data_IF_027629213250
#
_entry.id   IF_027629213250
#
_cell.length_a   1.000
_cell.length_b   1.000
_cell.length_c   1.000
_cell.angle_alpha   90.00
_cell.angle_beta   90.00
_cell.angle_gamma   90.00
#
_symmetry.space_group_name_H-M   'P 1'
#
loop_
_entity.id
_entity.type
_entity.pdbx_description
1 polymer ?
#
# COMPACT_ATOMS: atom_id res chain seq x y z
N UNK A 1 -24.74 67.93 14.39
CA UNK A 1 -25.16 67.26 15.32
C UNK A 1 -24.23 65.45 14.82
N UNK A 2 -23.15 65.31 15.42
CA UNK A 2 -22.96 64.07 16.00
C UNK A 2 -23.69 63.04 15.70
N UNK A 3 -22.92 61.78 15.40
CA UNK A 3 -21.71 61.11 15.81
C UNK A 3 -21.18 59.92 15.33
N UNK A 4 -20.09 59.83 15.45
CA UNK A 4 -18.98 58.97 15.51
C UNK A 4 -19.32 57.47 15.19
N UNK A 5 -18.16 57.36 14.55
CA UNK A 5 -17.57 55.56 14.13
C UNK A 5 -16.74 55.08 14.69
N UNK A 6 -17.46 53.67 15.54
CA UNK A 6 -16.72 53.09 17.04
C UNK A 6 -15.76 51.98 16.44
N UNK A 7 -14.53 52.37 16.41
CA UNK A 7 -13.19 51.48 16.19
C UNK A 7 -13.53 50.61 17.03
N UNK A 8 -13.41 49.24 16.33
CA UNK A 8 -13.80 47.55 16.95
C UNK A 8 -12.29 47.30 17.97
N UNK A 9 -12.22 47.57 19.35
CA UNK A 9 -11.02 47.45 20.42
C UNK A 9 -10.94 45.92 20.09
N UNK A 10 -10.57 45.07 19.19
CA UNK A 10 -10.37 43.48 19.62
C UNK A 10 -8.76 43.63 18.80
N UNK A 11 -7.65 43.87 18.69
CA UNK A 11 -6.78 43.76 18.11
C UNK A 11 -5.29 44.17 19.29
N UNK A 12 -5.65 43.82 20.28
CA UNK A 12 -4.76 44.79 21.30
C UNK A 12 -4.55 43.88 22.87
N UNK A 13 -5.21 42.52 22.62
CA UNK A 13 -5.26 41.51 23.38
C UNK A 13 -4.13 40.08 22.96
N UNK A 14 -4.05 40.21 21.96
CA UNK A 14 -3.43 38.97 21.40
C UNK A 14 -1.89 39.43 21.23
N UNK A 15 -1.39 40.32 21.47
CA UNK A 15 0.25 41.08 21.29
C UNK A 15 0.43 41.27 22.64
N UNK A 16 0.04 41.47 23.58
CA UNK A 16 0.36 41.83 24.84
C UNK A 16 1.44 40.43 25.33
N UNK A 17 0.61 39.02 25.45
CA UNK A 17 1.17 37.80 25.99
C UNK A 17 2.08 37.29 25.26
N UNK A 18 3.11 37.90 24.54
CA UNK A 18 3.91 37.10 23.95
C UNK A 18 5.29 38.14 24.15
N UNK A 19 5.51 38.67 25.46
CA UNK A 19 6.67 39.35 25.48
C UNK A 19 7.64 39.20 26.83
N UNK A 20 7.16 37.87 27.44
CA UNK A 20 7.94 37.64 28.38
C UNK A 20 8.10 35.84 28.32
N UNK A 21 8.42 35.72 28.07
CA UNK A 21 9.05 34.08 27.67
C UNK A 21 10.55 34.69 27.15
N UNK A 22 11.34 35.25 27.53
CA UNK A 22 12.43 34.73 27.30
C UNK A 22 13.15 33.65 27.02
N UNK A 23 12.74 33.18 26.09
CA UNK A 23 13.40 31.84 25.60
C UNK A 23 15.01 32.07 25.16
N UNK A 24 15.20 32.19 26.18
CA UNK A 24 17.35 31.84 26.07
C UNK A 24 17.00 30.80 25.41
N UNK A 25 17.85 30.56 24.44
CA UNK A 25 18.32 29.35 23.26
C UNK A 25 19.37 29.02 24.19
N UNK A 26 19.28 28.48 25.31
CA UNK A 26 20.37 27.40 25.67
C UNK A 26 20.83 25.88 24.83
N UNK A 27 21.18 25.69 24.01
CA UNK A 27 21.73 24.86 23.78
C UNK A 27 21.25 23.60 25.01
N UNK A 28 20.31 22.73 24.81
CA UNK A 28 19.94 21.32 25.59
C UNK A 28 20.90 20.35 25.80
N UNK A 29 22.15 20.52 26.60
CA UNK A 29 23.02 20.15 26.71
C UNK A 29 22.75 19.32 28.28
N UNK A 30 23.03 18.19 28.38
CA UNK A 30 22.01 17.80 29.51
C UNK A 30 22.54 17.86 30.91
N UNK A 31 23.70 18.92 30.94
CA UNK A 31 24.79 19.09 31.93
C UNK A 31 24.27 21.18 32.57
N UNK A 32 23.82 21.63 32.09
CA UNK A 32 23.67 23.21 32.31
C UNK A 32 23.23 23.34 33.05
N UNK A 33 22.13 22.85 33.08
CA UNK A 33 21.31 23.62 34.93
C UNK A 33 20.92 22.54 36.08
N UNK A 34 21.34 22.90 36.92
CA UNK A 34 21.01 21.78 38.50
C UNK A 34 20.05 21.82 39.05
N UNK A 35 18.93 22.59 38.69
CA UNK A 35 17.62 22.44 38.95
C UNK A 35 16.66 22.22 37.93
N UNK A 36 17.19 21.92 36.43
CA UNK A 36 16.44 21.36 35.43
C UNK A 36 16.86 19.78 35.95
N UNK A 37 17.34 19.54 36.30
CA UNK A 37 17.71 17.69 37.22
C UNK A 37 16.51 17.17 37.48
N UNK A 38 15.58 18.02 38.22
CA UNK A 38 14.64 17.65 39.15
C UNK A 38 13.32 17.83 38.52
N UNK A 39 13.05 19.16 37.67
CA UNK A 39 11.75 18.89 36.78
C UNK A 39 12.13 18.30 35.76
N UNK A 40 12.91 18.15 34.95
CA UNK A 40 13.47 17.34 33.80
C UNK A 40 12.95 15.66 34.54
N UNK A 41 13.20 15.44 35.41
CA UNK A 41 13.34 14.17 36.24
C UNK A 41 11.62 13.75 36.28
N UNK A 42 11.07 14.77 37.33
CA UNK A 42 9.31 14.65 37.25
C UNK A 42 8.90 14.43 36.03
N UNK A 43 9.20 15.36 35.18
CA UNK A 43 8.85 15.41 33.73
C UNK A 43 8.88 14.28 32.77
N UNK A 44 9.71 13.83 32.59
CA UNK A 44 10.86 12.47 32.23
C UNK A 44 9.80 11.46 32.86
N UNK A 45 9.72 11.10 34.35
CA UNK A 45 9.03 10.33 34.67
C UNK A 45 7.10 10.53 34.67
N UNK A 46 6.55 11.42 34.61
CA UNK A 46 5.10 11.55 33.93
C UNK A 46 5.31 11.25 32.40
N UNK A 47 6.13 11.71 31.71
CA UNK A 47 6.19 10.85 29.78
C UNK A 47 5.89 9.91 29.95
N UNK A 48 7.41 9.12 30.28
CA UNK A 48 7.13 7.67 30.89
C UNK A 48 5.87 6.91 31.19
N UNK A 49 5.27 7.31 32.54
CA UNK A 49 4.19 7.35 32.56
C UNK A 49 3.25 7.20 31.98
N UNK A 50 3.36 7.74 31.01
CA UNK A 50 1.96 8.20 29.88
C UNK A 50 2.20 6.90 28.56
N UNK A 51 3.18 6.23 28.56
CA UNK A 51 3.96 5.87 27.93
C UNK A 51 2.68 4.64 27.82
N UNK A 52 2.50 3.28 26.47
CA UNK A 52 1.89 2.70 26.74
C UNK A 52 2.25 1.47 27.28
N UNK A 53 1.56 0.57 27.94
CA UNK A 53 2.38 -0.31 29.09
C UNK A 53 2.72 -1.49 28.09
N UNK A 54 4.06 -1.54 28.35
CA UNK A 54 5.08 -2.73 27.10
C UNK A 54 5.67 -1.78 26.40
N UNK A 55 6.06 -0.88 25.97
CA UNK A 55 6.71 0.35 25.39
C UNK A 55 7.87 0.62 26.53
N UNK A 56 8.19 0.34 27.23
CA UNK A 56 9.64 0.70 28.37
C UNK A 56 10.44 -0.24 27.82
N UNK A 57 11.30 0.52 26.53
CA UNK A 57 12.73 -0.07 26.67
C UNK A 57 13.81 0.61 27.48
N UNK A 58 14.57 -0.41 27.58
CA UNK A 58 15.70 -0.58 28.63
C UNK A 58 17.29 0.47 27.75
N UNK A 59 17.74 1.02 28.28
CA UNK A 59 19.32 1.32 27.42
C UNK A 59 19.98 0.37 28.32
N UNK A 60 20.68 -0.87 28.03
CA UNK A 60 22.00 -1.57 28.26
C UNK A 60 22.75 -1.60 27.54
N UNK A 61 24.07 -1.28 27.71
CA UNK A 61 25.34 -1.08 26.95
C UNK A 61 25.32 0.14 25.32
N UNK A 62 25.00 1.17 25.54
CA UNK A 62 24.78 1.74 24.74
C UNK A 62 23.55 1.44 23.52
N UNK A 63 22.53 0.54 23.65
CA UNK A 63 21.82 0.16 23.08
C UNK A 63 19.99 -0.17 23.53
N UNK A 64 18.99 0.32 22.56
CA UNK A 64 17.65 0.42 23.15
C UNK A 64 18.01 -1.74 23.58
N UNK A 65 17.34 -1.88 24.40
CA UNK A 65 16.95 -3.26 25.34
C UNK A 65 15.46 -3.19 25.42
N UNK A 66 14.88 -4.82 25.27
CA UNK A 66 15.14 -5.36 23.58
C UNK A 66 14.80 -4.21 22.48
N UNK A 67 15.08 -5.17 21.25
CA UNK A 67 15.11 -4.45 20.37
C UNK A 67 13.96 -4.29 19.58
N UNK A 68 12.86 -5.00 19.90
CA UNK A 68 11.48 -4.98 19.83
C UNK A 68 10.72 -4.83 21.32
N UNK A 69 9.26 -4.32 21.25
CA UNK A 69 8.52 -4.06 22.25
C UNK A 69 8.11 -5.43 22.76
N UNK A 70 7.39 -5.90 24.16
CA UNK A 70 7.69 -6.91 24.42
C UNK A 70 6.06 -7.26 23.90
N UNK A 71 5.55 -8.60 23.80
CA UNK A 71 3.50 -8.52 23.46
C UNK A 71 3.68 -8.38 24.77
N UNK A 72 2.44 -7.35 24.77
CA UNK A 72 2.11 -6.26 25.97
C UNK A 72 1.00 -6.60 26.68
N UNK A 73 0.82 -8.33 27.04
CA UNK A 73 0.18 -9.36 27.55
C UNK A 73 0.44 -9.37 28.97
N UNK A 74 -0.60 -9.59 29.96
CA UNK A 74 -0.26 -9.95 31.12
C UNK A 74 0.70 -11.47 30.95
N UNK A 75 1.52 -11.43 31.99
CA UNK A 75 2.24 -12.59 32.14
C UNK A 75 1.54 -13.71 32.17
N UNK A 76 2.10 -14.87 30.90
CA UNK A 76 1.05 -16.26 31.58
C UNK A 76 1.85 -16.94 33.09
N UNK A 77 0.87 -17.32 33.14
CA UNK A 77 1.01 -18.09 34.65
C UNK A 77 1.63 -18.96 34.05
N UNK A 78 2.75 -19.53 35.17
CA UNK A 78 3.37 -20.75 34.79
C UNK A 78 3.19 -22.01 34.52
N UNK A 79 1.84 -22.53 35.06
CA UNK A 79 0.93 -23.87 34.68
C UNK A 79 0.96 -23.76 33.37
N UNK A 80 0.28 -22.76 32.85
CA UNK A 80 0.14 -22.51 31.07
C UNK A 80 1.23 -22.71 30.71
N UNK A 81 2.04 -22.17 30.78
CA UNK A 81 3.73 -21.91 30.24
C UNK A 81 4.29 -23.33 29.74
N UNK A 82 4.05 -24.63 31.33
CA UNK A 82 4.30 -25.88 31.07
C UNK A 82 3.54 -26.81 30.37
N UNK A 83 2.23 -26.36 30.62
CA UNK A 83 1.06 -27.06 29.54
C UNK A 83 1.53 -26.86 27.86
N UNK A 84 1.26 -25.76 27.30
CA UNK A 84 2.30 -25.00 26.56
C UNK A 84 2.87 -25.93 25.75
N UNK A 85 3.86 -25.95 26.68
CA UNK A 85 5.46 -26.73 26.27
C UNK A 85 5.16 -27.99 26.16
N UNK A 86 4.77 -28.39 27.10
CA UNK A 86 4.57 -30.12 27.38
C UNK A 86 3.19 -31.04 26.57
N UNK A 87 2.48 -30.11 25.94
CA UNK A 87 1.70 -30.42 24.91
C UNK A 87 1.59 -30.18 23.65
N UNK A 88 3.13 -29.11 23.49
CA UNK A 88 3.14 -29.22 22.06
C UNK A 88 2.95 -30.18 21.09
N UNK A 89 2.74 -29.74 19.85
CA UNK A 89 1.74 -28.81 18.99
C UNK A 89 0.31 -28.75 19.36
N UNK A 90 -0.15 -29.95 19.62
CA UNK A 90 -2.03 -30.49 20.28
C UNK A 90 -2.40 -28.96 20.68
N UNK A 91 -2.26 -27.93 21.43
CA UNK A 91 -3.30 -27.01 21.85
C UNK A 91 -3.15 -26.03 20.46
N UNK A 92 -1.96 -25.74 20.13
CA UNK A 92 -2.49 -24.67 19.13
C UNK A 92 -2.41 -25.08 17.73
N UNK A 93 -2.69 -26.48 17.67
CA UNK A 93 -2.87 -27.11 16.03
C UNK A 93 -4.18 -26.58 15.49
N UNK A 94 -5.66 -26.15 15.97
CA UNK A 94 -6.75 -25.88 15.50
C UNK A 94 -6.37 -24.92 15.23
N UNK A 95 -5.92 -23.59 15.89
CA UNK A 95 -5.92 -22.14 15.49
C UNK A 95 -4.76 -22.27 14.26
N UNK A 96 -3.66 -22.28 14.05
CA UNK A 96 -2.42 -22.77 13.33
C UNK A 96 -3.57 -23.04 11.88
N UNK A 97 -3.99 -24.07 12.01
CA UNK A 97 -4.87 -24.44 11.18
C UNK A 97 -5.57 -23.43 10.56
N UNK A 98 -6.62 -22.42 11.50
CA UNK A 98 -8.01 -22.02 11.01
C UNK A 98 -6.87 -20.02 10.61
N UNK A 99 -5.88 -20.24 10.81
CA UNK A 99 -4.41 -19.29 10.82
C UNK A 99 -4.49 -19.34 9.33
N UNK A 100 -4.18 -20.80 8.95
CA UNK A 100 -3.16 -20.64 7.61
C UNK A 100 -4.25 -20.48 6.51
N UNK A 101 -5.79 -21.37 6.88
CA UNK A 101 -7.09 -21.08 5.81
C UNK A 101 -7.11 -19.90 6.07
N UNK A 102 -7.31 -18.97 6.39
CA UNK A 102 -7.70 -17.55 6.69
C UNK A 102 -6.99 -16.51 5.71
N UNK A 103 -5.18 -17.24 5.70
CA UNK A 103 -4.88 -16.32 5.03
C UNK A 103 -5.12 -16.61 3.54
N UNK A 104 -5.09 -17.82 3.02
CA UNK A 104 -5.43 -18.41 1.90
C UNK A 104 -6.74 -17.93 1.74
N UNK A 105 -7.97 -18.22 2.83
CA UNK A 105 -8.74 -17.20 1.94
C UNK A 105 -9.16 -15.82 1.78
N UNK A 106 -7.99 -14.88 2.27
CA UNK A 106 -8.44 -13.67 2.08
C UNK A 106 -7.01 -13.23 0.98
N UNK A 107 -6.59 -14.15 0.37
CA UNK A 107 -5.41 -14.36 -0.98
C UNK A 107 -6.54 -14.62 -1.62
N UNK A 108 -7.12 -16.17 -1.85
CA UNK A 108 -8.42 -16.10 -2.74
C UNK A 108 -9.20 -14.75 -2.97
N UNK A 109 -9.80 -14.17 -1.88
CA UNK A 109 -10.77 -13.46 -2.26
C UNK A 109 -10.25 -11.81 -2.91
N UNK A 110 -8.39 -11.73 -2.93
CA UNK A 110 -8.17 -10.68 -3.53
C UNK A 110 -8.13 -10.96 -4.76
N UNK A 111 -7.72 -12.43 -5.02
CA UNK A 111 -7.55 -12.55 -6.29
C UNK A 111 -8.93 -12.95 -6.86
N UNK A 112 -9.96 -12.87 -6.60
CA UNK A 112 -11.33 -12.82 -6.89
C UNK A 112 -11.55 -11.36 -7.30
N UNK A 113 -11.23 -10.67 -6.57
CA UNK A 113 -11.63 -8.97 -6.43
C UNK A 113 -10.84 -8.58 -7.81
N UNK A 114 -9.16 -8.93 -7.97
CA UNK A 114 -8.64 -8.59 -9.04
C UNK A 114 -8.83 -8.98 -10.21
N UNK A 115 -9.25 -10.36 -10.15
CA UNK A 115 -10.22 -10.35 -11.24
C UNK A 115 -11.05 -10.40 -12.23
N UNK A 116 -12.16 -9.81 -10.81
CA UNK A 116 -13.33 -9.01 -11.43
C UNK A 116 -12.90 -7.71 -11.25
N UNK A 117 -12.05 -7.61 -11.43
CA UNK A 117 -11.60 -5.58 -11.60
C UNK A 117 -11.26 -5.06 -13.18
N UNK A 118 -12.62 -4.23 -13.81
CA UNK A 118 -12.14 -3.43 -14.93
C UNK A 118 -11.24 -2.40 -14.52
N UNK A 119 -9.78 -2.46 -15.24
CA UNK A 119 -9.03 -1.46 -14.42
C UNK A 119 -9.11 -0.15 -16.04
N UNK A 120 -8.22 0.78 -15.92
CA UNK A 120 -7.82 1.92 -16.81
C UNK A 120 -7.80 1.19 -18.21
N UNK A 121 -6.99 0.49 -18.36
CA UNK A 121 -6.61 -0.12 -19.96
C UNK A 121 -7.95 -1.52 -20.72
N UNK A 122 -9.05 -1.55 -19.68
CA UNK A 122 -10.17 -1.96 -20.37
C UNK A 122 -11.38 -0.88 -20.39
N UNK A 123 -10.89 0.24 -20.69
CA UNK A 123 -11.33 1.70 -20.90
C UNK A 123 -10.59 2.48 -22.27
N UNK A 124 -11.41 3.34 -23.10
CA UNK A 124 -10.85 4.10 -23.97
C UNK A 124 -10.54 5.56 -23.33
N UNK A 125 -9.53 6.20 -23.49
CA UNK A 125 -8.70 6.96 -22.97
C UNK A 125 -9.63 8.52 -23.65
N UNK A 126 -10.33 8.52 -24.15
CA UNK A 126 -11.33 9.88 -24.40
C UNK A 126 -12.72 9.53 -23.98
N UNK A 127 -13.24 8.61 -24.31
CA UNK A 127 -14.43 8.28 -23.82
C UNK A 127 -15.12 7.62 -23.06
N UNK A 128 -14.20 6.92 -21.67
CA UNK A 128 -14.34 5.95 -20.90
C UNK A 128 -15.42 4.94 -21.08
N UNK A 129 -15.51 4.61 -22.51
CA UNK A 129 -16.41 3.66 -23.29
C UNK A 129 -15.32 2.34 -22.78
N UNK A 130 -15.99 1.05 -22.72
CA UNK A 130 -14.84 0.08 -22.36
C UNK A 130 -14.81 -0.94 -24.05
N UNK A 131 -13.84 -0.77 -24.26
CA UNK A 131 -13.09 -1.33 -25.04
C UNK A 131 -13.21 -2.64 -25.66
N UNK A 132 -13.10 -3.19 -26.35
CA UNK A 132 -13.54 -4.82 -27.22
C UNK A 132 -12.74 -5.70 -26.04
N UNK A 133 -11.47 -5.38 -25.56
CA UNK A 133 -11.01 -6.40 -24.48
C UNK A 133 -11.86 -6.14 -22.92
N UNK A 134 -12.17 -4.89 -22.80
CA UNK A 134 -13.52 -4.60 -21.98
C UNK A 134 -14.48 -5.45 -21.72
N UNK A 135 -15.05 -5.69 -22.84
CA UNK A 135 -16.22 -6.53 -23.21
C UNK A 135 -16.13 -7.63 -23.29
N UNK A 136 -15.14 -8.25 -23.61
CA UNK A 136 -14.71 -9.32 -23.33
C UNK A 136 -14.83 -9.96 -22.10
N UNK A 137 -14.07 -9.41 -21.16
CA UNK A 137 -13.56 -9.04 -20.02
C UNK A 137 -15.03 -8.90 -18.99
N UNK A 138 -15.95 -8.24 -19.40
CA UNK A 138 -16.91 -8.13 -18.71
C UNK A 138 -18.17 -9.53 -18.35
N UNK A 139 -18.28 -9.67 -20.06
CA UNK A 139 -18.56 -11.03 -20.52
C UNK A 139 -18.41 -12.34 -20.12
N UNK A 140 -16.92 -12.21 -19.82
CA UNK A 140 -16.10 -13.39 -18.67
C UNK A 140 -16.79 -13.47 -17.53
N UNK A 141 -16.46 -12.51 -16.62
CA UNK A 141 -16.94 -12.21 -15.03
C UNK A 141 -18.64 -12.35 -15.35
N UNK A 142 -19.73 -12.21 -16.14
CA UNK A 142 -20.79 -12.30 -16.32
C UNK A 142 -21.34 -13.98 -16.17
N UNK A 143 -20.41 -14.57 -17.37
CA UNK A 143 -20.76 -15.77 -17.79
C UNK A 143 -20.16 -16.92 -16.63
N UNK A 144 -18.73 -16.96 -16.15
CA UNK A 144 -17.83 -17.61 -15.77
C UNK A 144 -17.39 -17.32 -14.67
N UNK A 145 -17.51 -16.46 -14.02
CA UNK A 145 -17.45 -15.78 -12.43
C UNK A 145 -18.29 -16.62 -11.35
N UNK A 146 -18.25 -17.39 -10.71
CA UNK A 146 -19.05 -18.17 -9.87
C UNK A 146 -19.72 -17.31 -9.28
N UNK A 147 -21.09 -17.21 -8.89
CA UNK A 147 -22.10 -16.44 -8.25
C UNK A 147 -21.93 -16.24 -6.96
N UNK A 148 -21.28 -16.44 -5.84
CA UNK A 148 -20.72 -16.22 -5.10
C UNK A 148 -19.74 -14.86 -4.70
N UNK A 149 -19.36 -14.64 -6.32
CA UNK A 149 -18.07 -13.59 -6.22
C UNK A 149 -17.98 -12.91 -7.66
N UNK A 150 -19.38 -13.04 -8.27
CA UNK A 150 -19.99 -12.45 -9.43
C UNK A 150 -19.98 -11.08 -8.98
N UNK A 151 -19.10 -9.77 -8.36
CA UNK A 151 -18.84 -8.63 -8.46
C UNK A 151 -18.44 -7.91 -9.33
N UNK A 152 -18.57 -6.58 -9.94
CA UNK A 152 -17.87 -6.13 -10.70
C UNK A 152 -16.82 -5.07 -10.20
N UNK A 153 -15.90 -4.86 -10.23
CA UNK A 153 -15.31 -3.55 -9.83
C UNK A 153 -14.91 -2.82 -10.74
N UNK A 154 -15.14 -1.57 -10.41
CA UNK A 154 -14.07 -0.88 -11.85
C UNK A 154 -12.78 0.28 -11.14
N UNK A 155 -12.16 0.09 -11.30
CA UNK A 155 -10.69 1.24 -11.13
C UNK A 155 -10.97 2.66 -10.85
N UNK A 156 -11.49 3.25 -9.97
CA UNK A 156 -11.22 4.68 -9.48
C UNK A 156 -10.37 5.00 -10.37
N UNK A 157 -10.44 5.86 -11.26
CA UNK A 157 -9.66 6.95 -12.05
C UNK A 157 -9.05 8.34 -10.65
N UNK A 158 -8.48 9.51 -11.29
CA UNK A 158 -7.68 10.44 -10.52
C UNK A 158 -9.18 11.37 -10.07
N UNK A 159 -9.70 11.49 -11.30
CA UNK A 159 -11.04 12.47 -11.46
C UNK A 159 -11.87 11.49 -10.80
N UNK A 160 -13.11 11.73 -9.95
CA UNK A 160 -14.17 11.49 -9.41
C UNK A 160 -15.64 11.47 -10.53
N UNK A 161 -15.77 12.41 -11.65
CA UNK A 161 -16.34 12.64 -12.49
C UNK A 161 -15.93 11.17 -13.44
N UNK A 162 -14.84 11.29 -13.76
CA UNK A 162 -14.45 9.79 -15.16
C UNK A 162 -14.94 8.74 -14.19
N UNK A 163 -14.76 8.36 -12.85
CA UNK A 163 -14.75 7.28 -12.26
C UNK A 163 -16.69 6.65 -12.21
N UNK A 164 -17.48 7.56 -11.95
CA UNK A 164 -18.72 7.64 -12.44
C UNK A 164 -19.17 7.59 -13.62
N UNK A 165 -18.58 8.22 -14.83
CA UNK A 165 -18.55 7.63 -16.11
C UNK A 165 -18.51 6.24 -16.60
N UNK A 166 -17.19 5.68 -16.25
CA UNK A 166 -17.38 4.18 -15.75
C UNK A 166 -17.99 3.40 -15.65
N UNK A 167 -18.02 3.73 -14.30
CA UNK A 167 -19.14 2.90 -13.81
C UNK A 167 -20.60 2.55 -14.21
N UNK A 168 -20.76 4.12 -14.71
CA UNK A 168 -22.02 3.96 -15.42
C UNK A 168 -22.02 3.28 -16.94
N UNK A 169 -21.25 3.79 -17.28
CA UNK A 169 -20.84 2.70 -19.04
C UNK A 169 -20.82 1.09 -18.75
N UNK A 170 -20.60 1.00 -17.58
CA UNK A 170 -20.26 -0.68 -17.04
C UNK A 170 -21.74 -1.35 -16.68
N UNK A 171 -22.32 -0.55 -16.09
CA UNK A 171 -23.66 -0.73 -15.85
C UNK A 171 -24.38 -0.83 -17.34
N UNK A 172 -24.66 -0.10 -17.93
CA UNK A 172 -25.14 0.09 -19.09
C UNK A 172 -24.72 -1.18 -19.59
N UNK A 173 -22.85 -1.88 -20.01
CA UNK A 173 -22.54 -2.48 -21.22
C UNK A 173 -23.00 -4.13 -20.09
N UNK A 174 -23.20 -3.82 -18.44
CA UNK A 174 -23.06 -5.30 -18.64
C UNK A 174 -25.28 -5.16 -18.22
N UNK A 175 -26.15 -4.68 -18.29
CA UNK A 175 -27.35 -4.66 -18.54
C UNK A 175 -27.84 -4.89 -20.33
N UNK A 176 -27.33 -4.42 -20.63
CA UNK A 176 -27.05 -5.20 -22.30
C UNK A 176 -26.89 -6.28 -22.70
N UNK A 177 -25.51 -7.29 -21.88
CA UNK A 177 -25.42 -8.47 -21.63
C UNK A 177 -25.84 -9.64 -20.67
N UNK A 178 -26.70 -9.05 -19.73
CA UNK A 178 -27.19 -9.85 -18.71
C UNK A 178 -28.98 -10.04 -18.54
N UNK A 179 -29.11 -8.96 -19.09
CA UNK A 179 -30.78 -8.52 -18.73
C UNK A 179 -30.83 -7.76 -17.15
N UNK A 180 -31.96 -6.87 -17.11
CA UNK A 180 -32.58 -6.41 -15.97
C UNK A 180 -32.56 -7.29 -14.93
N UNK A 181 -32.41 -8.23 -14.83
CA UNK A 181 -33.23 -9.46 -13.83
C UNK A 181 -31.99 -10.09 -12.65
N UNK A 182 -30.63 -10.07 -13.28
CA UNK A 182 -29.40 -10.64 -12.97
C UNK A 182 -27.76 -10.34 -13.02
N UNK A 183 -28.32 -8.75 -12.95
CA UNK A 183 -27.44 -7.52 -13.06
C UNK A 183 -26.10 -7.81 -11.29
N UNK A 184 -24.97 -8.85 -11.44
CA UNK A 184 -24.17 -8.13 -10.67
C UNK A 184 -23.81 -6.64 -9.96
N UNK A 185 -24.08 -6.70 -8.70
CA UNK A 185 -23.04 -5.54 -8.26
C UNK A 185 -22.00 -4.95 -8.73
N UNK A 186 -22.25 -3.85 -8.99
CA UNK A 186 -21.06 -2.87 -9.78
C UNK A 186 -20.89 -1.73 -8.87
N UNK A 187 -19.38 -1.65 -8.44
CA UNK A 187 -18.34 -0.80 -7.34
C UNK A 187 -17.17 -0.07 -7.91
N UNK A 188 -17.22 0.97 -7.43
CA UNK A 188 -15.78 1.53 -7.23
C UNK A 188 -15.01 0.50 -6.56
N UNK A 189 -13.59 0.94 -6.87
CA UNK A 189 -12.38 0.22 -6.33
C UNK A 189 -11.00 0.79 -6.60
N UNK A 190 -10.48 1.63 -5.34
CA UNK A 190 -9.08 1.88 -5.21
C UNK A 190 -8.33 0.52 -5.38
N UNK A 191 -7.47 0.90 -6.46
CA UNK A 191 -6.96 -0.32 -6.78
C UNK A 191 -6.04 0.28 -7.83
N UNK A 192 -4.48 -0.02 -7.07
CA UNK A 192 -3.48 -0.12 -8.58
C UNK A 192 -3.44 -1.23 -10.06
N UNK A 193 -3.41 -0.96 -10.93
CA UNK A 193 -3.40 -1.87 -12.03
C UNK A 193 -1.70 -2.65 -11.39
N UNK A 194 -2.07 -4.31 -11.49
CA UNK A 194 -0.86 -5.09 -11.05
C UNK A 194 -0.49 -5.55 -12.45
N UNK A 195 0.12 -5.70 -13.11
CA UNK A 195 0.98 -6.00 -14.04
C UNK A 195 0.77 -4.57 -15.50
N UNK A 196 1.01 -5.11 -16.42
CA UNK A 196 0.66 -4.35 -17.42
C UNK A 196 0.12 -4.72 -18.96
N UNK A 197 -0.60 -4.30 -19.85
CA UNK A 197 -1.64 -5.10 -20.61
C UNK A 197 -0.68 -5.23 -21.62
N UNK A 198 -1.30 -6.65 -21.97
CA UNK A 198 -0.40 -7.32 -23.45
C UNK A 198 -0.32 -6.49 -24.37
N UNK A 199 -0.88 -5.41 -24.93
CA UNK A 199 -0.34 -4.50 -26.11
C UNK A 199 1.15 -3.70 -25.56
N UNK A 200 0.75 -3.23 -24.55
CA UNK A 200 2.29 -2.79 -24.17
C UNK A 200 3.19 -3.75 -23.49
N UNK A 201 3.37 -4.86 -23.51
CA UNK A 201 4.38 -5.56 -23.48
C UNK A 201 4.66 -6.43 -25.02
N UNK A 202 3.56 -6.77 -25.98
CA UNK A 202 3.21 -6.75 -27.16
C UNK A 202 4.91 -6.03 -27.65
N UNK A 203 4.40 -4.58 -27.96
CA UNK A 203 4.69 -3.30 -28.21
C UNK A 203 6.38 -3.44 -27.71
N UNK A 204 6.66 -3.87 -26.41
CA UNK A 204 8.06 -3.47 -26.09
C UNK A 204 8.68 -4.95 -26.53
N UNK A 205 8.29 -6.26 -26.54
CA UNK A 205 8.45 -7.63 -27.03
C UNK A 205 9.16 -7.60 -28.28
N UNK A 206 8.23 -6.83 -29.26
CA UNK A 206 8.55 -6.11 -30.65
C UNK A 206 9.85 -5.51 -30.80
N UNK A 207 9.92 -4.71 -30.10
CA UNK A 207 10.86 -3.51 -30.07
C UNK A 207 12.59 -4.32 -29.98
N UNK A 208 12.01 -4.81 -28.32
CA UNK A 208 13.23 -6.07 -28.14
C UNK A 208 13.53 -6.84 -29.17
N UNK A 209 13.52 -7.55 -29.65
CA UNK A 209 13.31 -8.83 -31.45
C UNK A 209 13.85 -7.89 -32.47
N UNK A 210 13.42 -6.77 -32.50
CA UNK A 210 13.85 -5.61 -33.24
C UNK A 210 15.33 -5.12 -33.37
N UNK A 211 15.50 -5.43 -32.14
CA UNK A 211 16.94 -4.41 -31.75
C UNK A 211 17.81 -5.53 -31.72
N UNK A 212 17.93 -6.51 -31.61
CA UNK A 212 18.40 -7.49 -31.73
C UNK A 212 19.16 -8.02 -32.94
N UNK A 213 20.74 -7.53 -33.09
CA UNK A 213 21.49 -7.60 -34.06
C UNK A 213 21.77 -8.93 -34.32
N UNK A 214 21.19 -9.27 -35.42
CA UNK A 214 21.46 -10.25 -35.98
C UNK A 214 22.51 -11.48 -35.87
N UNK A 215 22.70 -12.72 -35.30
CA UNK A 215 23.99 -13.70 -35.43
C UNK A 215 24.81 -13.48 -35.85
N UNK A 216 26.53 -12.92 -35.74
CA UNK A 216 27.38 -12.84 -36.50
C UNK A 216 28.59 -14.09 -36.24
N UNK A 217 28.85 -14.99 -36.86
CA UNK A 217 29.88 -16.06 -36.78
C UNK A 217 30.92 -15.48 -36.88
N UNK A 218 32.11 -15.22 -36.22
CA UNK A 218 33.45 -14.78 -36.88
C UNK A 218 33.84 -15.69 -37.80
N UNK A 219 33.90 -16.23 -38.50
CA UNK A 219 34.73 -17.12 -39.24
C UNK A 219 35.79 -16.45 -39.90
N UNK A 220 37.03 -16.99 -39.36
CA UNK A 220 38.04 -16.71 -39.41
C UNK A 220 39.29 -17.90 -40.63
N UNK A 221 39.13 -17.52 -41.88
CA UNK A 221 39.84 -18.28 -42.63
C UNK A 221 41.35 -18.03 -42.79
N UNK A 222 41.92 -19.29 -42.18
CA UNK A 222 43.70 -19.79 -42.23
C UNK A 222 44.05 -19.44 -43.25
N UNK A 223 44.56 -18.99 -43.62
CA UNK A 223 45.59 -18.37 -44.98
C UNK A 223 46.72 -19.10 -44.99
N UNK A 224 46.51 -20.14 -45.70
CA UNK A 224 47.57 -20.90 -46.47
C UNK A 224 48.38 -20.13 -46.90
N UNK A 225 49.32 -19.31 -47.61
CA UNK A 225 50.19 -18.70 -48.43
C UNK A 225 50.75 -19.53 -48.80
N UNK A 226 50.74 -20.07 -49.85
CA UNK A 226 50.89 -20.77 -51.27
C UNK A 226 52.09 -19.94 -51.72
N UNK A 227 53.89 -19.76 -51.57
CA UNK A 227 54.80 -19.39 -52.42
C UNK A 227 54.36 -19.92 -53.94
N UNK A 228 54.52 -19.12 -54.68
CA UNK A 228 54.53 -19.37 -56.22
C UNK A 228 56.29 -19.50 -56.47
N UNK A 229 56.57 -20.41 -56.57
CA UNK A 229 57.85 -21.17 -57.06
C UNK A 229 58.19 -20.87 -58.59
N UNK A 230 59.15 -20.03 -58.71
CA UNK A 230 59.43 -19.32 -60.17
C UNK A 230 60.18 -20.64 -60.95
N UNK A 231 60.22 -21.43 -62.01
CA UNK A 231 60.69 -21.57 -63.29
C UNK A 231 60.22 -21.67 -64.57
#
# INVERSE_FOLDING_TARGET
>A
MTTAVRWSTYLLVIFAFSLTQGYEAQAGWPWSCDTCKEAEKEAKWAERAARPVGSRQKYKFGELWPPYPRPTGPKQHFWNRYHHAHYWPYPYQCEDRAYVRDVMDRQMHNGWADQTTLYAYHFEKDTNKLTEAGLLHLRWILTHAPESRRTVFVQSANDSIESQERLANVQYAASQMAGDDNLPPTMLRLAPTYGRPAREEDMKYRAYIGSILPPRILYTPGGGTASNGGN
#
